data_IF_176444574381
#
_entry.id   IF_176444574381
#
_cell.length_a   1.000
_cell.length_b   1.000
_cell.length_c   1.000
_cell.angle_alpha   90.00
_cell.angle_beta   90.00
_cell.angle_gamma   90.00
#
_symmetry.space_group_name_H-M   'P 1'
#
loop_
_entity.id
_entity.type
_entity.pdbx_description
1 polymer ?
#
# COMPACT_ATOMS: atom_id res chain seq x y z
N UNK A 1 5.79 -3.08 -10.20
CA UNK A 1 4.82 -4.74 -9.88
C UNK A 1 6.07 -5.16 -8.63
N UNK A 2 4.98 -5.33 -7.66
CA UNK A 2 5.54 -5.43 -6.40
C UNK A 2 4.66 -6.96 -6.04
N UNK A 3 5.54 -8.15 -5.66
CA UNK A 3 4.81 -9.19 -4.87
C UNK A 3 5.10 -9.30 -3.88
N UNK A 4 4.10 -9.89 -2.88
CA UNK A 4 4.23 -10.55 -1.69
C UNK A 4 4.28 -11.15 -1.20
N UNK A 5 4.38 -12.44 0.05
CA UNK A 5 3.78 -13.61 0.58
C UNK A 5 3.10 -13.13 1.51
N UNK A 6 1.70 -13.35 1.16
CA UNK A 6 0.94 -13.30 3.04
C UNK A 6 0.99 -14.08 4.00
N UNK A 7 1.82 -14.08 5.16
CA UNK A 7 1.36 -15.25 6.23
C UNK A 7 -0.06 -14.91 6.75
N UNK A 8 -0.76 -15.81 6.99
CA UNK A 8 -1.88 -16.21 8.08
C UNK A 8 -1.43 -15.53 9.61
N UNK A 9 -1.55 -14.21 10.16
CA UNK A 9 -1.95 -14.43 11.78
C UNK A 9 -3.28 -13.87 12.00
N UNK A 10 -3.52 -14.00 13.81
CA UNK A 10 -4.86 -13.91 14.04
C UNK A 10 -4.94 -12.34 13.74
N UNK A 11 -4.46 -11.97 14.03
CA UNK A 11 -4.46 -10.28 13.52
C UNK A 11 -4.37 -10.04 11.90
N UNK A 12 -4.60 -10.72 11.26
CA UNK A 12 -4.35 -10.33 9.52
C UNK A 12 -5.19 -10.98 9.12
N UNK A 13 -5.99 -10.64 7.42
CA UNK A 13 -6.60 -10.56 6.76
C UNK A 13 -7.03 -12.75 6.75
N UNK A 14 -7.46 -13.14 7.14
CA UNK A 14 -7.95 -14.61 7.14
C UNK A 14 -7.72 -15.03 5.72
N UNK A 15 -6.41 -15.87 5.06
CA UNK A 15 -6.96 -16.48 4.08
C UNK A 15 -7.69 -17.86 3.62
N UNK A 16 -8.68 -18.04 3.19
CA UNK A 16 -9.16 -19.28 3.26
C UNK A 16 -8.43 -20.43 2.44
N UNK A 17 -8.29 -21.84 3.26
CA UNK A 17 -7.50 -22.52 3.34
C UNK A 17 -7.38 -23.37 1.62
N UNK A 18 -8.43 -22.86 1.12
CA UNK A 18 -8.74 -22.90 -0.26
C UNK A 18 -8.18 -22.15 -1.61
N UNK A 19 -7.33 -21.12 -1.23
CA UNK A 19 -6.57 -20.25 -1.82
C UNK A 19 -5.27 -20.88 -2.33
N UNK A 20 -5.48 -21.02 -3.91
CA UNK A 20 -4.71 -21.30 -4.31
C UNK A 20 -3.85 -20.05 -5.27
N UNK A 21 -3.28 -19.39 -4.92
CA UNK A 21 -2.80 -18.18 -5.32
C UNK A 21 -2.97 -17.20 -3.61
N UNK A 22 -1.42 -18.00 -2.83
CA UNK A 22 -1.25 -16.79 -1.59
C UNK A 22 -0.19 -15.58 -1.92
N UNK A 23 -0.03 -15.26 -3.45
CA UNK A 23 0.08 -14.03 -3.36
C UNK A 23 -0.43 -12.67 -3.89
N UNK A 24 0.82 -11.75 -3.07
CA UNK A 24 -0.53 -10.40 -3.03
C UNK A 24 0.38 -9.25 -3.94
N UNK A 25 -0.82 -8.94 -4.90
CA UNK A 25 -0.58 -8.77 -6.05
C UNK A 25 -0.65 -7.07 -5.82
N UNK A 26 0.24 -6.26 -6.09
CA UNK A 26 0.43 -4.07 -5.65
C UNK A 26 0.72 -4.14 -7.38
N UNK A 27 0.24 -2.98 -7.61
CA UNK A 27 0.42 -2.34 -8.94
C UNK A 27 0.24 -0.57 -8.76
N UNK A 28 1.36 0.05 -8.78
CA UNK A 28 1.58 1.43 -8.60
C UNK A 28 1.34 1.92 -10.29
N UNK A 29 0.69 2.80 -10.13
CA UNK A 29 0.87 3.72 -12.06
C UNK A 29 1.36 5.20 -11.33
N UNK A 30 1.84 5.55 -11.83
CA UNK A 30 2.00 7.37 -12.20
C UNK A 30 1.13 7.98 -12.02
N UNK A 31 0.62 9.57 -11.88
CA UNK A 31 1.59 9.75 -10.48
C UNK A 31 0.98 9.15 -9.24
N UNK A 32 0.04 8.55 -9.52
CA UNK A 32 -0.34 8.70 -7.65
C UNK A 32 -1.65 7.23 -7.65
N UNK A 33 -1.51 6.45 -8.58
CA UNK A 33 -2.44 5.05 -8.04
C UNK A 33 -2.21 4.02 -8.18
N UNK A 34 -2.54 3.39 -6.99
CA UNK A 34 -2.37 1.66 -6.51
C UNK A 34 -3.35 1.01 -6.95
N UNK A 35 -2.97 -0.25 -7.57
CA UNK A 35 -4.05 -1.10 -7.17
C UNK A 35 -3.28 -2.23 -6.10
N UNK A 36 -4.49 -2.66 -5.43
CA UNK A 36 -3.76 -4.02 -4.87
C UNK A 36 -5.03 -5.24 -4.83
N UNK A 37 -4.48 -6.66 -4.84
CA UNK A 37 -5.25 -7.46 -4.99
C UNK A 37 -4.70 -8.40 -3.79
N UNK A 38 -5.45 -8.47 -2.94
CA UNK A 38 -4.86 -9.44 -1.68
C UNK A 38 -4.58 -10.88 -1.74
N UNK A 39 -4.21 -11.66 -1.45
CA UNK A 39 -4.07 -13.24 -1.91
C UNK A 39 -5.46 -13.95 -1.84
N UNK A 40 -6.08 -14.67 -2.62
CA UNK A 40 -6.98 -15.14 -2.51
C UNK A 40 -8.70 -14.80 -2.70
N UNK A 41 -8.19 -13.27 -2.68
CA UNK A 41 -9.43 -12.65 -2.61
C UNK A 41 -10.43 -12.52 -3.63
N UNK A 42 -11.60 -12.07 -3.97
CA UNK A 42 -12.55 -11.71 -4.42
C UNK A 42 -12.34 -10.40 -4.87
N UNK A 43 -11.99 -9.48 -4.62
CA UNK A 43 -11.96 -8.06 -3.95
C UNK A 43 -10.71 -7.28 -4.68
N UNK A 44 -10.42 -5.61 -5.19
CA UNK A 44 -9.71 -5.05 -5.67
C UNK A 44 -9.79 -3.82 -4.67
N UNK A 45 -8.38 -3.42 -4.29
CA UNK A 45 -8.71 -2.08 -3.74
C UNK A 45 -8.00 -1.03 -4.76
N UNK A 46 -8.52 -0.14 -4.83
CA UNK A 46 -7.97 1.00 -5.71
C UNK A 46 -7.62 2.24 -4.71
N UNK A 47 -6.72 2.49 -4.84
CA UNK A 47 -6.07 3.74 -3.53
C UNK A 47 -5.71 4.75 -4.69
N UNK A 48 -6.12 5.97 -4.43
CA UNK A 48 -5.66 7.32 -5.14
C UNK A 48 -5.28 8.10 -4.10
N UNK A 49 -3.65 8.71 -4.03
CA UNK A 49 -2.94 9.69 -3.78
C UNK A 49 -2.52 10.97 -4.06
N UNK A 50 -3.66 11.86 -3.48
CA UNK A 50 -3.70 13.03 -3.90
C UNK A 50 -2.68 13.83 -3.15
N UNK A 51 -1.41 14.78 -3.67
CA UNK A 51 -0.86 15.51 -3.25
C UNK A 51 -1.70 16.82 -3.02
N UNK A 52 -2.08 17.59 -2.04
CA UNK A 52 -2.61 18.74 -1.69
C UNK A 52 -1.96 19.86 -1.55
N UNK A 53 -0.52 19.83 -0.86
CA UNK A 53 0.56 20.41 -0.60
C UNK A 53 2.01 19.65 -0.33
N UNK A 54 3.01 20.41 -0.10
CA UNK A 54 4.30 19.37 0.66
C UNK A 54 4.26 18.81 1.41
N UNK A 55 2.99 19.13 2.30
CA UNK A 55 2.94 18.22 4.21
C UNK A 55 1.56 17.31 4.26
N UNK A 56 1.21 17.35 3.02
CA UNK A 56 -0.80 17.46 3.06
C UNK A 56 -1.00 15.95 1.79
N UNK A 57 -1.29 14.96 1.90
CA UNK A 57 -1.93 13.93 1.06
C UNK A 57 -3.13 13.58 1.02
N UNK A 58 -4.56 13.65 -0.16
CA UNK A 58 -5.77 13.56 0.46
C UNK A 58 -5.70 12.16 -0.55
N UNK A 59 -5.70 10.87 0.82
CA UNK A 59 -6.05 9.79 0.26
C UNK A 59 -7.56 9.10 0.25
N UNK A 60 -7.53 8.64 -1.26
CA UNK A 60 -9.10 7.89 -1.39
C UNK A 60 -8.71 6.64 -1.72
N UNK A 61 -9.92 5.70 -1.35
CA UNK A 61 -9.91 4.74 -1.08
C UNK A 61 -11.37 3.72 -1.48
N UNK A 62 -10.95 3.33 -2.56
CA UNK A 62 -12.31 2.36 -3.64
C UNK A 62 -12.01 0.54 -2.83
N UNK A 63 -13.09 -0.07 -3.13
CA UNK A 63 -13.12 -1.43 -2.72
C UNK A 63 -13.82 -2.27 -3.80
N UNK A 64 -13.54 -2.40 -4.82
CA UNK A 64 -14.10 -3.51 -5.54
C UNK A 64 -14.33 -4.99 -5.72
N UNK A 65 -15.82 -5.16 -5.50
CA UNK A 65 -16.10 -6.59 -5.28
C UNK A 65 -16.73 -7.46 -6.81
N UNK A 66 -16.43 -8.86 -6.74
CA UNK A 66 -16.91 -9.21 -8.24
C UNK A 66 -18.36 -9.59 -8.02
N UNK A 67 -19.61 -9.12 -6.63
CA UNK A 67 -20.75 -9.24 -6.93
C UNK A 67 -21.45 -7.84 -6.53
N UNK A 68 -22.55 -8.10 -7.44
CA UNK A 68 -23.44 -6.55 -7.16
C UNK A 68 -23.99 -6.48 -5.89
N UNK A 69 -24.40 -7.34 -4.78
CA UNK A 69 -24.87 -7.13 -3.62
C UNK A 69 -24.00 -8.02 -2.62
N UNK A 70 -23.41 -7.05 -1.61
CA UNK A 70 -22.31 -7.39 -0.25
C UNK A 70 -22.94 -8.28 0.21
N UNK A 71 -22.13 -9.38 0.52
CA UNK A 71 -22.38 -10.28 1.81
C UNK A 71 -22.09 -9.42 3.15
N UNK A 72 -22.26 -10.40 4.12
CA UNK A 72 -22.39 -10.24 5.12
C UNK A 72 -20.55 -9.97 5.62
N UNK A 73 -19.78 -10.70 5.00
CA UNK A 73 -18.33 -10.87 5.02
C UNK A 73 -17.54 -10.27 4.42
N UNK A 74 -18.33 -9.46 3.44
CA UNK A 74 -17.83 -8.21 2.96
C UNK A 74 -18.03 -6.62 3.78
N UNK A 75 -19.19 -6.60 4.15
CA UNK A 75 -19.34 -5.49 5.11
C UNK A 75 -18.37 -5.33 5.82
N UNK A 76 -17.89 -6.58 6.39
CA UNK A 76 -17.24 -6.85 7.77
C UNK A 76 -15.45 -6.47 8.01
N UNK A 77 -15.59 -6.64 6.40
CA UNK A 77 -14.02 -6.81 5.83
C UNK A 77 -14.10 -5.05 5.45
N UNK A 78 -14.96 -4.28 5.06
CA UNK A 78 -14.92 -2.78 4.84
C UNK A 78 -15.07 -2.13 6.18
N UNK A 79 -15.68 -2.41 6.99
CA UNK A 79 -14.98 -2.04 8.41
C UNK A 79 -14.07 -2.14 9.17
N UNK A 80 -13.31 -3.02 8.51
CA UNK A 80 -12.16 -3.58 9.02
C UNK A 80 -11.41 -2.88 8.59
N UNK A 81 -11.43 -2.67 7.02
CA UNK A 81 -10.25 -1.62 6.85
C UNK A 81 -10.32 -0.38 7.30
N UNK A 82 -11.76 0.03 7.92
CA UNK A 82 -11.99 1.84 7.93
C UNK A 82 -11.57 2.12 9.28
N UNK A 83 -11.42 0.48 10.64
CA UNK A 83 -11.27 0.90 11.73
C UNK A 83 -9.97 0.23 12.37
N UNK A 84 -9.55 -0.28 11.44
CA UNK A 84 -8.32 -1.07 11.73
C UNK A 84 -7.41 -1.14 10.91
N UNK A 85 -7.16 -1.52 9.80
CA UNK A 85 -6.20 -1.09 8.48
C UNK A 85 -5.34 -0.08 8.51
N UNK A 86 -6.57 0.77 8.01
CA UNK A 86 -6.12 2.28 7.26
C UNK A 86 -5.26 3.43 8.92
N UNK A 87 -6.72 3.04 9.73
CA UNK A 87 -6.07 3.50 11.06
C UNK A 87 -4.15 3.57 11.53
N UNK A 88 -3.54 2.19 11.25
CA UNK A 88 -2.64 1.50 11.39
C UNK A 88 -1.90 2.56 10.75
N UNK A 89 -1.61 2.86 9.61
CA UNK A 89 -1.04 2.90 8.13
C UNK A 89 -0.92 4.26 8.39
N UNK A 90 -1.85 5.19 8.18
CA UNK A 90 -1.60 6.94 9.11
C UNK A 90 -1.50 7.38 10.09
N UNK A 91 -1.46 6.37 10.98
CA UNK A 91 -0.70 6.65 12.40
C UNK A 91 0.60 7.03 11.97
N UNK A 92 1.25 5.63 11.12
CA UNK A 92 2.51 5.26 11.01
C UNK A 92 3.21 6.04 10.03
N UNK A 93 2.12 6.94 8.98
CA UNK A 93 2.65 7.70 7.56
C UNK A 93 2.74 9.30 8.34
N UNK A 94 1.42 9.71 9.34
CA UNK A 94 2.13 10.81 9.65
C UNK A 94 3.12 11.05 11.10
N UNK A 95 3.46 9.82 11.36
CA UNK A 95 4.80 9.93 12.65
C UNK A 95 5.98 9.89 11.73
N UNK A 96 5.92 9.17 10.55
CA UNK A 96 7.36 9.45 10.04
C UNK A 96 7.29 10.85 9.04
N UNK A 97 6.13 12.04 8.73
CA UNK A 97 6.00 12.92 8.33
C UNK A 97 6.79 14.17 9.34
N UNK A 98 6.02 13.55 10.87
CA UNK A 98 7.20 14.78 11.77
C UNK A 98 8.24 14.42 12.04
N UNK A 99 8.73 13.14 11.99
CA UNK A 99 10.42 12.51 12.13
C UNK A 99 11.12 13.67 11.05
N UNK A 100 10.70 13.65 9.47
CA UNK A 100 10.98 13.97 8.60
C UNK A 100 11.12 15.36 8.85
N UNK A 101 10.69 16.42 10.06
CA UNK A 101 10.61 17.73 9.93
C UNK A 101 12.01 18.26 11.18
N UNK A 102 12.30 16.72 11.91
CA UNK A 102 13.20 16.62 13.04
C UNK A 102 14.56 17.30 12.81
N UNK A 103 15.07 17.86 14.12
CA UNK A 103 16.83 18.43 13.29
C UNK A 103 17.23 16.90 13.13
N UNK A 104 17.25 15.98 13.85
CA UNK A 104 18.02 15.13 13.35
C UNK A 104 17.90 14.47 12.06
N UNK A 105 16.59 14.06 11.48
CA UNK A 105 16.67 14.02 10.06
C UNK A 105 17.67 15.29 9.23
N UNK A 106 18.80 14.54 8.43
CA UNK A 106 19.78 14.95 7.72
C UNK A 106 19.67 14.56 6.33
N UNK A 107 18.48 14.26 6.11
CA UNK A 107 18.19 13.29 4.16
C UNK A 107 18.59 12.04 3.91
N UNK A 108 19.21 11.68 4.69
CA UNK A 108 20.26 10.52 4.57
C UNK A 108 19.27 8.86 5.00
N UNK A 109 18.36 9.03 4.35
CA UNK A 109 17.38 7.76 3.72
C UNK A 109 18.45 6.98 2.68
N UNK A 110 18.68 5.61 2.92
CA UNK A 110 18.85 4.48 1.98
C UNK A 110 18.16 3.65 1.35
N UNK A 111 17.93 3.77 0.28
CA UNK A 111 17.56 2.69 -0.68
C UNK A 111 18.20 1.54 -1.00
N UNK A 112 18.26 0.22 -0.30
CA UNK A 112 18.23 -0.89 -0.40
C UNK A 112 17.77 -1.61 -2.28
N UNK A 113 18.51 -1.79 -2.88
CA UNK A 113 18.45 -2.48 -4.41
C UNK A 113 19.48 -2.98 -4.48
N UNK A 114 18.54 -4.38 -5.63
CA UNK A 114 19.67 -5.41 -5.68
C UNK A 114 19.73 -6.04 -7.13
N UNK A 115 20.29 -5.84 -7.70
CA UNK A 115 20.44 -6.94 -9.08
C UNK A 115 19.01 -7.72 -9.51
N UNK A 116 19.12 -8.47 -8.33
CA UNK A 116 18.47 -9.83 -8.81
C UNK A 116 16.41 -9.44 -8.35
N UNK A 117 16.57 -8.27 -7.85
CA UNK A 117 15.05 -7.63 -7.41
C UNK A 117 14.65 -8.25 -6.57
N UNK A 118 14.88 -9.00 -5.58
CA UNK A 118 14.53 -9.60 -4.55
C UNK A 118 13.15 -8.99 -4.18
N UNK A 119 12.31 -9.60 -2.98
CA UNK A 119 11.39 -8.98 -2.63
C UNK A 119 11.60 -8.26 -1.65
N UNK A 120 12.89 -8.09 -0.90
CA UNK A 120 13.60 -7.10 -0.25
C UNK A 120 14.04 -5.77 -0.91
N UNK A 121 14.29 -6.20 -2.10
CA UNK A 121 14.85 -4.76 -3.37
C UNK A 121 13.78 -4.03 -3.35
N UNK A 122 14.28 -2.28 -2.85
CA UNK A 122 13.43 -1.41 -2.55
C UNK A 122 13.47 -0.40 -4.34
N UNK A 123 13.80 -1.30 -5.64
CA UNK A 123 13.55 -0.72 -6.86
C UNK A 123 12.92 -0.16 -7.53
N UNK A 124 11.30 -0.57 -6.71
CA UNK A 124 10.34 0.62 -6.64
C UNK A 124 10.07 1.85 -6.83
N UNK A 125 10.58 1.49 -5.26
CA UNK A 125 10.50 3.27 -4.26
C UNK A 125 11.76 4.22 -5.17
N UNK A 126 12.97 3.37 -5.73
CA UNK A 126 13.79 3.92 -6.09
C UNK A 126 13.37 4.61 -7.81
N UNK A 127 12.65 4.06 -8.59
CA UNK A 127 12.07 4.53 -9.73
C UNK A 127 11.18 5.29 -9.30
N UNK A 128 10.07 5.27 -8.27
CA UNK A 128 9.29 6.32 -8.09
C UNK A 128 10.12 7.57 -7.69
N UNK A 129 11.15 7.42 -6.94
CA UNK A 129 12.26 8.79 -6.74
C UNK A 129 12.86 9.27 -7.97
N UNK A 130 12.79 8.42 -8.70
CA UNK A 130 13.33 8.81 -10.18
C UNK A 130 12.68 9.56 -10.57
N UNK A 131 11.34 9.18 -10.64
CA UNK A 131 10.41 10.13 -11.65
C UNK A 131 9.73 11.25 -11.05
N UNK A 132 9.66 11.50 -9.74
CA UNK A 132 9.29 13.00 -8.88
C UNK A 132 10.71 13.65 -9.48
N UNK A 133 11.52 13.37 -9.21
CA UNK A 133 12.73 14.07 -9.26
C UNK A 133 12.78 14.33 -10.93
N UNK A 134 12.81 13.67 -12.12
CA UNK A 134 12.16 14.29 -13.62
C UNK A 134 11.03 15.42 -13.31
N UNK A 135 10.26 14.90 -12.63
CA UNK A 135 9.15 16.15 -12.90
C UNK A 135 8.93 17.79 -12.27
N UNK A 136 10.50 17.88 -11.26
CA UNK A 136 10.44 19.15 -10.67
C UNK A 136 11.82 19.70 -10.56
N UNK A 137 12.43 19.62 -12.21
CA UNK A 137 13.34 20.46 -13.15
C UNK A 137 12.59 20.82 -13.28
#
# INVERSE_FOLDING_TARGET
MQYGFARSSEKSFKLDPSVTDPEFHGFWTWPCTMFNVPPGSNFMTVIYEFPVDAETTLQHYDIYFTNEELTQDQKDLIEWYRNVFRPEDLNLVESVQRGLKSRGYRGQGRIMTDKQRSGISEHGIAYFQHLVAQYHQ
#
